data_IF_015650222298
#
_entry.id   IF_015650222298
#
_cell.length_a   1.000
_cell.length_b   1.000
_cell.length_c   1.000
_cell.angle_alpha   90.00
_cell.angle_beta   90.00
_cell.angle_gamma   90.00
#
_symmetry.space_group_name_H-M   'P 1'
#
loop_
_entity.id
_entity.type
_entity.pdbx_description
1 polymer ?
#
# COMPACT_ATOMS: atom_id res chain seq x y z
N UNK A 1 -6.66 -23.60 -27.16
CA UNK A 1 -5.28 -24.21 -27.10
C UNK A 1 -4.75 -23.41 -28.77
N UNK A 2 -3.63 -22.38 -28.16
CA UNK A 2 -3.15 -21.66 -29.58
C UNK A 2 -1.64 -20.48 -29.07
N UNK A 3 -0.57 -21.19 -28.47
CA UNK A 3 0.49 -20.63 -28.56
C UNK A 3 1.27 -21.14 -28.28
N UNK A 4 1.53 -22.22 -27.53
CA UNK A 4 2.36 -23.25 -27.20
C UNK A 4 2.83 -24.05 -28.36
N UNK A 5 2.28 -24.17 -29.17
CA UNK A 5 2.31 -24.72 -30.48
C UNK A 5 3.31 -24.12 -31.58
N UNK A 6 4.22 -22.64 -31.26
CA UNK A 6 4.98 -22.11 -32.04
C UNK A 6 6.03 -22.12 -31.58
N UNK A 7 6.77 -22.38 -31.47
CA UNK A 7 7.91 -22.60 -30.70
C UNK A 7 8.96 -20.97 -30.28
N UNK A 8 8.23 -20.34 -29.87
CA UNK A 8 8.29 -19.08 -29.25
C UNK A 8 7.96 -18.85 -27.84
N UNK A 9 9.15 -19.85 -27.32
CA UNK A 9 8.95 -19.30 -25.29
C UNK A 9 8.93 -17.98 -25.26
N UNK A 10 10.02 -16.95 -26.03
CA UNK A 10 9.96 -16.01 -25.34
C UNK A 10 8.81 -14.81 -25.27
N UNK A 11 8.04 -14.84 -26.66
CA UNK A 11 7.19 -14.28 -26.68
C UNK A 11 5.80 -14.76 -25.00
N UNK A 12 5.49 -16.56 -25.10
CA UNK A 12 4.66 -16.74 -23.93
C UNK A 12 5.55 -16.62 -22.34
N UNK A 13 7.01 -15.91 -22.74
CA UNK A 13 7.35 -15.34 -21.29
C UNK A 13 6.94 -13.78 -21.10
N UNK A 14 7.07 -13.33 -22.33
CA UNK A 14 6.53 -11.87 -22.14
C UNK A 14 5.50 -11.53 -21.90
N UNK A 15 4.34 -12.68 -22.24
CA UNK A 15 2.84 -12.63 -22.20
C UNK A 15 2.66 -13.03 -20.68
N UNK A 16 3.54 -13.68 -19.65
CA UNK A 16 3.52 -14.08 -18.76
C UNK A 16 4.14 -13.32 -17.97
N UNK A 17 4.97 -12.79 -18.23
CA UNK A 17 6.04 -11.09 -17.96
C UNK A 17 4.95 -10.14 -17.70
N UNK A 18 4.13 -9.77 -18.34
CA UNK A 18 3.24 -9.46 -18.47
C UNK A 18 1.70 -8.99 -17.63
N UNK A 19 1.29 -10.75 -17.55
CA UNK A 19 0.64 -11.03 -16.73
C UNK A 19 0.71 -11.11 -15.46
N UNK A 20 2.06 -11.42 -14.75
CA UNK A 20 2.59 -11.09 -13.32
C UNK A 20 3.01 -9.57 -12.65
N UNK A 21 2.66 -8.80 -14.15
CA UNK A 21 2.21 -7.48 -13.71
C UNK A 21 1.15 -6.60 -13.42
N UNK A 22 0.36 -7.81 -12.63
CA UNK A 22 -0.39 -7.54 -11.11
C UNK A 22 0.09 -6.94 -10.54
N UNK A 23 -0.19 -6.04 -9.75
CA UNK A 23 0.13 -4.54 -9.21
C UNK A 23 0.99 -5.80 -7.93
N UNK A 24 2.09 -5.95 -7.95
CA UNK A 24 2.59 -7.07 -6.68
C UNK A 24 2.86 -6.46 -5.19
N UNK A 25 1.67 -4.96 -4.86
CA UNK A 25 1.56 -4.18 -3.71
C UNK A 25 0.45 -4.64 -3.50
N UNK A 26 -0.80 -4.93 -4.45
CA UNK A 26 -2.03 -5.35 -4.02
C UNK A 26 -1.78 -7.08 -3.33
N UNK A 27 -0.59 -7.59 -3.89
CA UNK A 27 -0.48 -9.30 -3.64
C UNK A 27 0.15 -9.14 -1.85
N UNK A 28 1.05 -7.60 -2.28
CA UNK A 28 1.74 -7.50 -0.34
C UNK A 28 0.07 -7.41 0.46
N UNK A 29 -0.40 -6.40 0.22
CA UNK A 29 -1.46 -6.09 0.79
C UNK A 29 -2.28 -7.59 1.05
N UNK A 30 -3.28 -8.04 0.20
CA UNK A 30 -3.57 -9.62 0.73
C UNK A 30 -2.91 -10.88 1.18
N UNK A 31 -1.55 -10.38 1.69
CA UNK A 31 -0.86 -11.07 3.23
C UNK A 31 -1.66 -10.98 4.25
N UNK A 32 -1.67 -9.21 4.77
CA UNK A 32 -1.94 -8.82 5.79
C UNK A 32 -3.21 -9.83 6.08
N UNK A 33 -3.44 -10.62 7.06
CA UNK A 33 -4.45 -11.49 7.54
C UNK A 33 -5.80 -10.51 8.46
N UNK A 34 -5.18 -8.88 8.59
CA UNK A 34 -7.26 -8.02 9.18
C UNK A 34 -7.73 -7.62 8.25
N UNK A 35 -8.68 -7.69 8.24
CA UNK A 35 -9.26 -7.16 6.74
C UNK A 35 -9.67 -6.05 6.69
N UNK A 36 -9.98 -4.84 7.88
CA UNK A 36 -10.20 -3.76 8.09
C UNK A 36 -9.02 -3.06 7.48
N UNK A 37 -7.65 -3.38 7.97
CA UNK A 37 -6.23 -2.55 7.31
C UNK A 37 -6.11 -2.21 6.03
N UNK A 38 -6.83 -3.94 5.59
CA UNK A 38 -6.63 -4.75 4.27
C UNK A 38 -6.87 -3.92 3.08
N UNK A 39 -8.43 -3.94 3.65
CA UNK A 39 -9.04 -3.25 2.56
C UNK A 39 -8.96 -1.89 2.38
N UNK A 40 -8.61 -0.83 3.80
CA UNK A 40 -8.48 0.15 3.96
C UNK A 40 -7.35 1.10 2.94
N UNK A 41 -5.77 -0.03 3.17
CA UNK A 41 -4.81 0.30 2.14
C UNK A 41 -4.96 -0.24 1.11
N UNK A 42 -5.86 -1.29 0.42
CA UNK A 42 -5.95 -1.78 -1.29
C UNK A 42 -6.71 -0.56 -1.66
N UNK A 43 -7.44 0.09 -0.82
CA UNK A 43 -8.51 1.29 -1.25
C UNK A 43 -7.70 2.58 -1.41
N UNK A 44 -6.62 2.52 -0.88
CA UNK A 44 -5.74 3.80 -0.73
C UNK A 44 -4.83 3.28 -1.95
N UNK A 45 -4.25 2.79 -2.37
CA UNK A 45 -3.56 2.22 -3.30
C UNK A 45 -3.92 2.36 -4.67
N UNK A 46 -5.46 1.76 -4.45
CA UNK A 46 -6.45 2.02 -6.34
C UNK A 46 -6.49 3.67 -6.57
N UNK A 47 -6.76 4.35 -5.02
CA UNK A 47 -7.36 5.71 -5.27
C UNK A 47 -5.34 6.85 -5.83
N UNK A 48 -4.55 6.02 -5.13
CA UNK A 48 -3.65 7.11 -5.80
C UNK A 48 -3.12 6.78 -7.19
N UNK A 49 -3.84 5.53 -7.95
CA UNK A 49 -3.38 4.63 -9.03
C UNK A 49 -4.20 5.60 -9.81
N UNK A 50 -5.54 6.10 -9.74
CA UNK A 50 -6.41 6.76 -10.05
C UNK A 50 -6.31 8.19 -10.63
N UNK A 51 -5.05 8.59 -9.45
CA UNK A 51 -4.57 9.68 -9.57
C UNK A 51 -3.07 10.06 -10.57
N UNK A 52 -2.84 8.79 -10.97
CA UNK A 52 -1.77 8.91 -11.76
C UNK A 52 -0.56 8.79 -10.83
N UNK A 53 -0.67 8.18 -9.53
CA UNK A 53 0.37 8.46 -8.52
C UNK A 53 0.79 6.78 -8.61
N UNK A 54 2.30 6.61 -8.84
CA UNK A 54 2.46 5.28 -8.68
C UNK A 54 2.81 4.63 -7.00
N UNK A 55 2.52 3.84 -6.51
CA UNK A 55 2.76 3.99 -5.35
C UNK A 55 2.94 2.18 -4.91
N UNK A 56 4.36 2.59 -3.63
CA UNK A 56 4.98 1.37 -3.08
C UNK A 56 4.13 0.91 -1.75
N UNK A 57 4.16 -0.14 -1.25
CA UNK A 57 3.99 -0.18 0.36
C UNK A 57 4.89 -1.56 0.42
N UNK A 58 5.24 -0.94 1.90
CA UNK A 58 6.24 -2.19 2.80
C UNK A 58 5.87 -2.21 4.50
N UNK A 59 5.98 -3.38 5.19
CA UNK A 59 5.78 -3.26 6.46
C UNK A 59 6.35 -4.59 6.61
N UNK A 60 6.53 -4.76 8.06
CA UNK A 60 7.22 -6.17 8.86
C UNK A 60 6.55 -7.37 8.59
N UNK A 61 7.81 -8.63 7.90
CA UNK A 61 7.00 -9.60 7.94
C UNK A 61 5.77 -10.25 9.07
N UNK A 62 6.31 -10.01 10.17
CA UNK A 62 5.07 -9.99 11.42
C UNK A 62 4.34 -9.87 11.22
N UNK A 63 3.86 -9.32 10.32
CA UNK A 63 2.35 -8.06 10.17
C UNK A 63 1.78 -9.54 9.44
N UNK A 64 2.38 -10.48 8.36
CA UNK A 64 1.53 -11.41 7.86
C UNK A 64 1.17 -12.42 8.85
N UNK A 65 1.36 -12.82 9.62
CA UNK A 65 0.85 -13.49 10.78
C UNK A 65 -0.53 -13.24 11.61
N UNK A 66 -1.34 -13.98 11.54
CA UNK A 66 -2.86 -13.85 12.33
C UNK A 66 -2.52 -13.14 13.67
N UNK A 67 -1.66 -14.01 14.64
CA UNK A 67 -1.38 -13.71 15.39
C UNK A 67 -1.23 -12.47 15.92
N UNK A 68 0.13 -11.66 15.51
CA UNK A 68 0.74 -10.48 15.49
C UNK A 68 -0.40 -9.58 15.52
N UNK A 69 -1.95 -9.44 14.83
CA UNK A 69 -2.76 -8.24 15.11
C UNK A 69 -3.28 -8.69 16.27
N UNK A 70 -3.76 -9.87 16.94
CA UNK A 70 -4.24 -9.70 18.19
C UNK A 70 -4.00 -9.10 19.34
N UNK A 71 -3.26 -8.66 19.14
CA UNK A 71 -2.22 -7.50 20.41
C UNK A 71 -2.26 -5.94 20.15
N UNK A 72 -2.06 -5.96 18.46
CA UNK A 72 -1.70 -5.30 17.76
C UNK A 72 -2.99 -4.23 17.01
N UNK A 73 -4.21 -4.76 17.26
CA UNK A 73 -5.32 -4.32 16.14
C UNK A 73 -6.07 -3.70 17.28
N UNK A 74 -6.62 -2.93 17.23
CA UNK A 74 -8.38 -2.52 17.77
C UNK A 74 -8.90 -1.99 16.51
N UNK A 75 -10.39 -2.24 16.23
CA UNK A 75 -11.69 -1.90 15.61
C UNK A 75 -11.86 -0.21 15.61
N UNK A 76 -11.35 0.56 16.62
CA UNK A 76 -11.50 1.83 16.40
C UNK A 76 -10.13 2.58 15.36
N UNK A 77 -9.11 1.57 16.05
CA UNK A 77 -8.38 2.14 14.32
C UNK A 77 -8.69 2.13 12.66
N UNK A 78 -9.51 1.25 12.43
CA UNK A 78 -10.26 1.03 11.33
C UNK A 78 -10.64 2.57 10.72
N UNK A 79 -11.42 3.18 11.44
CA UNK A 79 -11.85 4.62 11.19
C UNK A 79 -11.10 5.67 10.98
N UNK A 80 -10.12 5.46 11.90
CA UNK A 80 -8.06 6.55 12.12
C UNK A 80 -7.92 6.59 10.90
N UNK A 81 -7.67 5.19 9.83
CA UNK A 81 -6.90 4.67 9.15
C UNK A 81 -7.32 5.16 7.75
N UNK A 82 -8.86 4.56 7.82
CA UNK A 82 -9.89 5.42 6.52
C UNK A 82 -9.65 6.94 6.81
N UNK A 83 -9.84 7.99 7.51
CA UNK A 83 -9.51 9.34 7.62
C UNK A 83 -8.19 9.91 7.26
N UNK A 84 -7.16 9.10 7.74
CA UNK A 84 -5.59 9.10 7.39
C UNK A 84 -5.58 9.40 5.99
N UNK A 85 -5.78 8.17 5.71
CA UNK A 85 -5.84 7.65 3.89
C UNK A 85 -6.57 9.00 3.30
N UNK A 86 -7.73 9.46 3.52
CA UNK A 86 -8.45 10.15 3.05
C UNK A 86 -7.49 11.59 2.62
N UNK A 87 -7.13 11.69 4.37
CA UNK A 87 -6.15 13.23 3.92
C UNK A 87 -5.07 13.00 3.21
N UNK A 88 -4.44 11.98 3.44
CA UNK A 88 -3.21 12.11 2.40
C UNK A 88 -3.71 12.08 1.03
N UNK A 89 -4.90 11.45 0.34
CA UNK A 89 -5.59 11.72 -1.27
C UNK A 89 -5.74 12.71 -1.23
N UNK A 90 -6.48 14.02 -0.39
CA UNK A 90 -6.51 15.29 -0.77
C UNK A 90 -5.52 16.15 -0.44
N UNK A 91 -4.31 15.76 0.34
CA UNK A 91 -2.52 16.45 0.46
C UNK A 91 -2.70 16.62 -0.98
N UNK A 92 -2.27 14.78 -1.78
CA UNK A 92 -1.62 14.73 -2.90
C UNK A 92 -2.43 15.13 -4.04
N UNK A 93 -3.45 15.63 -4.33
CA UNK A 93 -4.45 16.47 -5.01
C UNK A 93 -3.73 17.59 -5.19
N UNK A 94 -2.94 18.00 -4.30
CA UNK A 94 -2.27 19.40 -4.66
C UNK A 94 -1.34 19.63 -5.38
N UNK A 95 -0.36 18.15 -5.48
CA UNK A 95 0.38 18.44 -6.39
C UNK A 95 0.37 17.86 -7.69
N UNK A 96 -0.84 17.28 -8.45
CA UNK A 96 -1.48 16.75 -9.79
C UNK A 96 -0.91 17.70 -10.72
N UNK A 97 -0.06 18.73 -10.46
CA UNK A 97 0.22 19.69 -11.75
C UNK A 97 2.21 19.72 -12.04
N UNK A 98 2.88 18.95 -11.01
CA UNK A 98 4.22 18.75 -11.11
C UNK A 98 4.35 17.54 -11.50
N UNK A 99 3.45 16.86 -12.42
CA UNK A 99 3.58 15.95 -13.27
C UNK A 99 3.86 14.04 -12.70
N UNK A 100 4.51 13.37 -13.12
CA UNK A 100 4.41 11.88 -12.58
C UNK A 100 5.29 11.99 -11.02
N UNK A 101 4.18 11.30 -10.13
CA UNK A 101 4.16 11.38 -8.97
C UNK A 101 4.50 9.85 -8.30
N UNK A 102 5.63 10.25 -7.53
CA UNK A 102 5.61 8.40 -6.74
C UNK A 102 5.37 8.67 -5.12
N UNK A 103 4.96 7.56 -4.87
CA UNK A 103 4.17 7.71 -3.38
C UNK A 103 5.00 6.06 -2.82
N UNK A 104 5.66 5.81 -1.34
CA UNK A 104 5.58 5.36 -0.38
C UNK A 104 4.88 4.98 0.87
N UNK A 105 4.70 4.00 1.06
CA UNK A 105 3.44 3.88 2.20
C UNK A 105 4.38 2.83 3.21
N UNK A 106 4.61 3.13 4.83
CA UNK A 106 5.01 2.32 5.16
C UNK A 106 4.46 2.06 6.74
N UNK A 107 4.22 1.01 7.01
CA UNK A 107 3.65 0.43 8.14
C UNK A 107 5.16 0.06 8.91
N UNK A 108 4.83 0.21 10.26
CA UNK A 108 5.62 0.00 11.16
C UNK A 108 4.82 -0.70 12.12
N UNK A 109 5.72 -1.68 12.71
CA UNK A 109 5.08 -2.33 14.12
C UNK A 109 5.80 -1.24 15.14
N UNK A 110 4.28 -1.11 16.26
CA UNK A 110 4.96 -0.34 17.23
C UNK A 110 4.36 -1.10 18.68
N UNK A 111 4.80 -0.78 19.84
CA UNK A 111 4.08 -1.45 21.19
C UNK A 111 2.88 -1.22 21.19
N UNK A 112 1.83 -2.15 21.21
CA UNK A 112 0.22 -1.99 20.89
C UNK A 112 -0.35 -0.95 20.11
N UNK A 113 0.42 -1.23 18.92
CA UNK A 113 -0.22 -0.68 17.54
C UNK A 113 0.33 -1.11 16.42
N UNK A 114 0.19 0.29 15.56
CA UNK A 114 1.18 0.49 14.14
C UNK A 114 0.67 1.64 14.23
N UNK A 115 2.34 2.29 13.30
CA UNK A 115 2.31 3.30 12.47
C UNK A 115 2.23 3.00 11.08
N UNK A 116 1.60 4.27 10.54
CA UNK A 116 1.32 4.30 8.70
C UNK A 116 1.89 5.26 8.37
N UNK A 117 3.14 5.67 7.72
CA UNK A 117 3.70 6.52 7.39
C UNK A 117 3.69 6.62 5.78
N UNK A 118 3.22 7.52 4.62
CA UNK A 118 2.77 8.07 3.78
C UNK A 118 4.02 9.40 2.91
N UNK A 119 4.55 8.94 2.03
CA UNK A 119 5.70 9.89 1.86
C UNK A 119 4.84 10.20 0.15
N UNK A 120 4.82 11.17 -0.05
CA UNK A 120 4.80 11.52 -1.28
C UNK A 120 6.13 12.34 -2.33
N UNK A 121 6.48 12.11 -3.88
CA UNK A 121 7.68 11.81 -4.00
C UNK A 121 7.69 12.95 -5.45
N UNK A 122 8.37 13.22 -5.68
CA UNK A 122 8.52 14.16 -7.28
C UNK A 122 10.35 13.79 -7.69
N UNK A 123 10.31 12.92 -7.99
CA UNK A 123 11.37 12.46 -8.62
C UNK A 123 12.44 12.13 -7.50
N UNK A 124 12.90 12.85 -7.14
CA UNK A 124 14.35 13.09 -5.92
C UNK A 124 13.37 14.12 -4.80
N UNK A 125 12.52 15.24 -4.77
CA UNK A 125 12.10 15.46 -4.08
C UNK A 125 10.78 14.96 -3.09
N UNK A 126 10.97 15.10 -1.80
CA UNK A 126 10.16 14.81 -1.02
C UNK A 126 8.28 15.96 -0.41
N UNK A 127 7.90 15.57 -1.48
CA UNK A 127 6.88 17.39 -1.29
C UNK A 127 5.29 16.30 -0.21
N UNK A 128 5.44 15.60 0.58
CA UNK A 128 5.06 15.32 1.48
C UNK A 128 5.66 13.72 2.74
N UNK A 129 5.38 14.04 3.96
CA UNK A 129 5.80 12.83 4.34
C UNK A 129 4.92 13.07 5.71
N UNK A 130 4.21 12.20 5.92
CA UNK A 130 2.80 12.30 6.84
C UNK A 130 3.22 10.45 7.66
N UNK A 131 2.84 10.93 8.73
CA UNK A 131 2.82 9.64 9.82
C UNK A 131 1.79 9.87 10.61
N UNK A 132 1.35 8.61 10.67
CA UNK A 132 -0.05 8.38 11.61
C UNK A 132 0.55 7.15 12.23
N UNK A 133 -0.09 7.25 14.03
CA UNK A 133 -0.24 6.14 14.91
C UNK A 133 -0.73 5.72 15.09
N UNK A 134 -1.23 4.49 15.48
CA UNK A 134 -2.49 4.00 16.24
C UNK A 134 -1.86 2.77 17.27
N UNK A 135 -1.66 4.01 18.18
CA UNK A 135 -1.29 3.04 19.28
C UNK A 135 -2.35 2.98 21.01
N UNK A 136 -2.09 1.71 21.59
CA UNK A 136 -2.99 2.14 22.79
C UNK A 136 -2.21 2.92 23.87
N UNK A 137 -2.81 4.07 24.01
CA UNK A 137 -2.24 4.87 24.94
C UNK A 137 -2.39 3.89 26.64
N UNK A 138 -1.39 3.34 26.92
CA UNK A 138 -1.24 2.75 28.55
C UNK A 138 -1.84 4.17 29.43
N UNK A 139 -3.09 3.72 30.10
CA UNK A 139 -3.29 4.66 31.15
C UNK A 139 -2.27 3.99 32.50
#
# INVERSE_FOLDING_TARGET
MGNLQLNQPEKALAYMREMIAEPQEEQKIAQIPEPQLAASLLGFLIRLRREDITATIDFPEGMKQEDFWQDHWREEYGEALYGYTRECLELSAQFRQLGKLDAEVFLYDEPGGLSCQFILLDEENVLLDKMAKFIINPK
#
